data_IF_150017457521
#
_entry.id   IF_150017457521
#
_cell.length_a   1.000
_cell.length_b   1.000
_cell.length_c   1.000
_cell.angle_alpha   90.00
_cell.angle_beta   90.00
_cell.angle_gamma   90.00
#
_symmetry.space_group_name_H-M   'P 1'
#
loop_
_entity.id
_entity.type
_entity.pdbx_description
1 polymer ?
#
# COMPACT_ATOMS: atom_id res chain seq x y z
N UNK A 1 26.06 1.57 25.45
CA UNK A 1 26.34 1.29 24.07
C UNK A 1 24.53 1.15 22.97
N UNK A 2 23.56 0.53 23.23
CA UNK A 2 21.89 1.08 23.64
C UNK A 2 21.36 2.29 23.90
N UNK A 3 22.35 2.89 24.95
CA UNK A 3 21.85 4.12 25.21
C UNK A 3 22.78 5.10 24.79
N UNK A 4 23.67 4.75 24.87
CA UNK A 4 24.99 5.85 23.79
C UNK A 4 24.54 6.21 22.55
N UNK A 5 24.28 4.57 21.70
CA UNK A 5 23.64 4.80 20.07
C UNK A 5 22.15 5.81 20.06
N UNK A 6 21.32 5.71 21.13
CA UNK A 6 20.22 6.19 21.04
C UNK A 6 20.15 7.82 21.31
N UNK A 7 21.21 8.46 21.93
CA UNK A 7 21.65 9.10 22.61
C UNK A 7 22.06 10.66 21.21
N UNK A 8 22.41 9.74 20.39
CA UNK A 8 23.27 10.26 19.16
C UNK A 8 23.08 10.66 17.30
N UNK A 9 21.18 9.80 17.50
CA UNK A 9 21.09 9.73 16.15
C UNK A 9 19.91 11.12 15.98
N UNK A 10 20.01 12.45 15.44
CA UNK A 10 19.26 13.23 15.22
C UNK A 10 18.74 12.71 14.36
N UNK A 11 17.70 13.67 13.91
CA UNK A 11 16.71 13.68 12.48
C UNK A 11 17.20 13.65 11.18
N UNK A 12 18.44 13.73 10.98
CA UNK A 12 19.03 13.66 10.03
C UNK A 12 20.43 12.88 9.90
N UNK A 13 20.18 11.03 10.49
CA UNK A 13 20.55 10.08 10.54
C UNK A 13 20.91 10.33 9.11
N UNK A 14 22.11 9.64 8.53
CA UNK A 14 22.28 9.66 7.06
C UNK A 14 22.12 7.74 6.90
N UNK A 15 21.03 7.76 5.82
CA UNK A 15 20.52 6.25 5.84
C UNK A 15 21.43 5.37 5.85
N UNK A 16 23.06 5.21 5.29
CA UNK A 16 23.39 4.30 5.65
C UNK A 16 23.68 4.02 6.87
N UNK A 17 23.51 4.82 8.11
CA UNK A 17 24.01 4.38 9.38
C UNK A 17 22.37 4.10 9.90
N UNK A 18 21.26 4.19 10.03
CA UNK A 18 20.13 3.67 10.25
C UNK A 18 20.00 2.28 9.42
N UNK A 19 20.24 1.87 8.72
CA UNK A 19 20.65 0.57 7.64
C UNK A 19 21.54 -0.19 8.25
N UNK A 20 22.69 -0.03 8.82
CA UNK A 20 23.64 -0.58 10.12
C UNK A 20 23.06 -0.94 11.09
N UNK A 21 22.46 -0.21 11.79
CA UNK A 21 21.30 0.06 12.90
C UNK A 21 20.57 -1.36 12.93
N UNK A 22 19.79 -1.01 11.77
CA UNK A 22 18.86 -1.88 11.71
C UNK A 22 19.06 -3.58 11.75
N UNK A 23 20.50 -3.30 10.85
CA UNK A 23 21.48 -5.13 11.02
C UNK A 23 21.73 -5.65 11.98
N UNK A 24 22.26 -4.62 13.10
CA UNK A 24 22.82 -4.64 14.51
C UNK A 24 21.54 -5.22 14.94
N UNK A 25 20.31 -4.57 15.40
CA UNK A 25 19.13 -4.81 16.18
C UNK A 25 18.34 -6.43 15.27
N UNK A 26 18.55 -6.69 14.15
CA UNK A 26 18.46 -8.20 13.72
C UNK A 26 18.84 -8.92 14.03
N UNK A 27 20.18 -8.96 14.89
CA UNK A 27 21.30 -9.75 15.44
C UNK A 27 20.64 -9.98 16.99
N UNK A 28 19.96 -8.72 17.62
CA UNK A 28 19.43 -8.91 18.58
C UNK A 28 17.90 -8.54 19.11
N UNK A 29 17.54 -10.02 18.93
CA UNK A 29 16.07 -9.34 19.37
C UNK A 29 15.73 -9.46 20.58
N UNK A 30 16.27 -9.35 21.97
CA UNK A 30 15.78 -9.35 22.91
C UNK A 30 16.00 -7.83 23.19
N UNK A 31 17.07 -6.91 22.34
CA UNK A 31 17.41 -5.42 22.37
C UNK A 31 16.00 -4.81 21.74
N UNK A 32 15.59 -5.50 20.41
CA UNK A 32 14.49 -4.96 19.70
C UNK A 32 13.45 -4.95 20.52
N UNK A 33 13.17 -6.39 21.06
CA UNK A 33 11.92 -6.36 22.08
C UNK A 33 11.96 -5.50 23.34
N UNK A 34 12.99 -5.43 23.81
CA UNK A 34 13.12 -3.62 24.41
C UNK A 34 12.19 -2.60 24.11
N UNK A 35 12.58 -2.39 22.84
CA UNK A 35 13.37 -1.16 22.18
C UNK A 35 11.30 -1.56 21.84
N UNK A 36 10.52 -2.18 21.18
CA UNK A 36 9.30 -2.52 20.91
C UNK A 36 8.52 -2.09 22.26
N UNK A 37 8.99 -2.56 23.19
CA UNK A 37 7.81 -2.21 24.44
C UNK A 37 8.41 -0.56 25.32
N UNK A 38 9.33 -0.31 25.25
CA UNK A 38 9.62 1.40 25.53
C UNK A 38 8.93 2.14 24.36
N UNK A 39 8.46 1.47 23.43
CA UNK A 39 7.68 2.58 22.23
C UNK A 39 6.42 2.25 22.61
N UNK A 40 5.70 0.53 23.18
CA UNK A 40 4.50 1.02 23.09
C UNK A 40 3.80 1.27 24.58
N UNK A 41 4.53 1.49 25.15
CA UNK A 41 4.20 2.56 26.49
C UNK A 41 4.41 3.98 26.25
N UNK A 42 4.71 4.39 25.54
CA UNK A 42 4.73 5.98 25.62
C UNK A 42 3.33 6.62 25.31
N UNK A 43 3.22 7.47 26.41
CA UNK A 43 1.83 8.35 26.18
C UNK A 43 1.47 9.75 25.84
N UNK A 44 3.05 10.14 25.27
CA UNK A 44 2.71 11.75 24.87
C UNK A 44 3.84 11.47 23.50
N UNK A 45 3.74 13.13 22.79
CA UNK A 45 5.11 12.93 21.22
C UNK A 45 5.70 13.69 21.95
N UNK A 46 7.30 12.91 21.52
CA UNK A 46 8.54 13.72 21.22
C UNK A 46 9.28 13.30 21.05
N UNK A 47 10.54 14.05 21.01
CA UNK A 47 11.69 13.38 20.35
C UNK A 47 12.42 12.26 20.64
N UNK A 48 11.46 11.40 22.04
CA UNK A 48 12.35 9.83 21.84
C UNK A 48 11.13 8.86 21.43
N UNK A 49 10.33 9.19 20.98
CA UNK A 49 9.26 8.35 19.90
C UNK A 49 9.86 7.99 18.88
N UNK A 50 9.95 9.65 18.60
CA UNK A 50 10.19 9.37 16.95
C UNK A 50 11.80 8.81 16.68
N UNK A 51 12.38 9.15 17.66
CA UNK A 51 13.88 8.18 17.87
C UNK A 51 13.86 6.36 17.58
N UNK A 52 13.14 6.06 18.75
CA UNK A 52 12.32 4.73 19.25
C UNK A 52 11.62 4.02 18.06
N UNK A 53 10.85 4.73 17.00
CA UNK A 53 10.10 4.51 15.58
C UNK A 53 10.83 4.10 14.59
N UNK A 54 11.88 5.43 14.42
CA UNK A 54 12.97 4.66 13.28
C UNK A 54 13.67 3.85 13.79
N UNK A 55 14.52 3.77 14.79
CA UNK A 55 15.43 2.55 15.28
C UNK A 55 14.28 1.27 14.68
N UNK A 56 12.99 1.12 15.13
CA UNK A 56 12.20 -0.33 15.12
C UNK A 56 12.05 -0.60 14.08
N UNK A 57 11.40 0.56 12.88
CA UNK A 57 11.40 0.81 11.24
C UNK A 57 12.83 0.46 11.13
N UNK A 58 13.81 0.62 10.93
CA UNK A 58 14.43 0.12 10.51
C UNK A 58 15.68 -1.39 10.30
N UNK A 59 14.91 -1.54 11.85
CA UNK A 59 14.88 -2.90 12.62
C UNK A 59 13.92 -4.60 11.59
N UNK A 60 12.95 -3.92 11.43
CA UNK A 60 11.75 -4.36 10.92
C UNK A 60 11.96 -4.62 9.08
N UNK A 61 12.50 -3.42 8.80
CA UNK A 61 12.72 -2.89 6.88
C UNK A 61 14.00 -4.14 6.51
N UNK A 62 15.15 -3.68 7.77
CA UNK A 62 15.92 -5.30 7.13
C UNK A 62 15.57 -6.62 7.55
N UNK A 63 14.47 -6.52 8.50
CA UNK A 63 13.86 -8.36 8.62
C UNK A 63 13.14 -8.60 7.32
N UNK A 64 12.73 -7.23 7.58
CA UNK A 64 11.22 -7.91 6.07
C UNK A 64 12.39 -8.15 4.88
N UNK A 65 13.49 -7.53 4.49
CA UNK A 65 14.17 -7.41 3.52
C UNK A 65 14.93 -8.76 3.00
N UNK A 66 15.13 -9.53 4.53
CA UNK A 66 16.15 -10.58 4.97
C UNK A 66 15.01 -12.07 4.56
N UNK A 67 13.53 -11.96 5.06
CA UNK A 67 12.85 -12.58 4.75
C UNK A 67 12.44 -12.79 3.44
N UNK A 68 12.09 -11.71 2.61
CA UNK A 68 11.87 -11.21 1.35
C UNK A 68 13.09 -12.36 0.63
N UNK A 69 14.00 -12.45 0.95
CA UNK A 69 15.20 -12.82 0.20
C UNK A 69 15.41 -14.09 0.74
N UNK A 70 14.30 -15.15 1.67
CA UNK A 70 14.40 -16.51 1.78
C UNK A 70 15.77 -16.74 3.16
N UNK A 71 15.59 -15.74 3.80
CA UNK A 71 16.66 -15.81 5.03
C UNK A 71 15.89 -15.96 6.24
N UNK A 72 15.42 -17.05 6.92
CA UNK A 72 14.90 -17.61 7.74
C UNK A 72 14.92 -16.38 9.45
N UNK A 73 16.20 -16.06 9.44
CA UNK A 73 16.04 -14.67 10.36
C UNK A 73 15.22 -13.97 10.19
N UNK A 74 15.08 -13.38 9.01
CA UNK A 74 13.89 -12.21 8.97
C UNK A 74 12.55 -12.83 9.83
N UNK A 75 12.01 -14.20 9.26
CA UNK A 75 10.97 -13.86 9.97
C UNK A 75 10.84 -14.56 11.58
N UNK A 76 11.97 -15.40 11.81
CA UNK A 76 11.88 -15.67 13.11
C UNK A 76 11.84 -14.27 13.95
N UNK A 77 12.86 -13.39 12.95
CA UNK A 77 12.83 -11.89 14.56
C UNK A 77 11.21 -10.86 14.64
N UNK A 78 11.02 -10.99 12.83
CA UNK A 78 9.49 -10.74 12.96
C UNK A 78 8.34 -11.78 14.07
N UNK A 79 8.42 -12.58 13.98
CA UNK A 79 7.70 -13.53 15.01
C UNK A 79 7.82 -13.15 16.24
N UNK A 80 9.23 -13.37 16.65
CA UNK A 80 9.59 -12.87 18.13
C UNK A 80 8.80 -11.62 18.34
N UNK A 81 9.16 -10.23 17.62
CA UNK A 81 8.36 -9.23 18.50
C UNK A 81 7.10 -9.17 18.15
N UNK A 82 6.57 -9.87 17.46
CA UNK A 82 4.95 -10.15 17.40
C UNK A 82 4.42 -11.20 18.42
N UNK A 83 5.54 -11.96 18.87
CA UNK A 83 5.23 -12.40 20.43
C UNK A 83 5.15 -11.69 21.57
N UNK A 84 6.33 -10.83 21.64
CA UNK A 84 6.69 -9.72 22.43
C UNK A 84 5.55 -8.58 23.26
N UNK A 85 5.07 -8.14 21.39
CA UNK A 85 3.93 -7.35 21.18
C UNK A 85 2.39 -8.29 22.03
N UNK A 86 2.49 -9.73 21.69
CA UNK A 86 1.26 -10.18 22.58
C UNK A 86 1.45 -10.40 24.28
N UNK A 87 2.83 -10.50 24.32
CA UNK A 87 2.39 -10.69 25.83
C UNK A 87 2.31 -8.63 26.45
N UNK A 88 2.51 -7.63 25.68
CA UNK A 88 2.21 -6.24 26.49
C UNK A 88 0.79 -5.92 26.17
N UNK A 89 0.41 -6.61 25.72
CA UNK A 89 -1.69 -7.13 25.13
C UNK A 89 -1.76 -7.43 25.94
N UNK A 90 -1.21 -8.91 26.72
CA UNK A 90 -1.71 -9.29 28.23
C UNK A 90 -1.53 -8.22 29.45
N UNK A 91 -0.48 -7.73 29.20
CA UNK A 91 0.19 -7.00 30.89
C UNK A 91 -0.45 -5.81 30.87
N UNK A 92 -1.33 -5.20 29.70
CA UNK A 92 -1.83 -3.98 29.48
C UNK A 92 -1.05 -2.78 29.53
N UNK A 93 -0.12 -3.40 29.06
CA UNK A 93 1.21 -2.04 28.40
C UNK A 93 1.25 -1.16 27.60
N UNK A 94 0.08 -1.62 26.63
CA UNK A 94 -0.17 -0.66 25.33
C UNK A 94 -0.89 0.97 25.95
N UNK A 95 -0.41 1.58 25.38
CA UNK A 95 -0.96 2.96 25.43
C UNK A 95 -1.89 3.09 24.24
N UNK A 96 -2.65 3.97 23.84
CA UNK A 96 -3.18 4.34 22.51
C UNK A 96 -2.26 5.00 21.50
N UNK A 97 -0.79 5.35 22.26
CA UNK A 97 0.19 6.31 21.83
C UNK A 97 1.02 5.02 21.20
N UNK A 98 1.19 4.46 22.09
CA UNK A 98 2.32 3.52 21.67
C UNK A 98 1.51 2.67 20.89
N UNK A 99 0.40 1.99 20.65
CA UNK A 99 -0.12 1.30 19.49
C UNK A 99 -0.19 2.21 18.00
N UNK A 100 0.01 3.31 17.95
CA UNK A 100 -0.14 4.24 16.78
C UNK A 100 1.49 4.19 16.48
N UNK A 101 2.54 4.16 17.23
CA UNK A 101 4.04 4.41 17.13
C UNK A 101 4.43 3.15 16.31
N UNK A 102 4.06 1.90 17.20
CA UNK A 102 4.48 0.51 16.58
C UNK A 102 3.78 0.26 15.24
N UNK A 103 2.44 0.92 14.99
CA UNK A 103 1.68 0.31 13.73
C UNK A 103 2.57 1.19 13.06
N UNK A 104 2.72 2.62 13.09
CA UNK A 104 3.36 3.38 11.96
C UNK A 104 4.79 2.80 11.55
N UNK A 105 5.66 2.05 12.79
CA UNK A 105 6.90 1.65 12.69
C UNK A 105 6.84 0.07 11.18
N UNK A 106 5.51 -0.37 11.29
CA UNK A 106 5.46 -1.74 10.60
C UNK A 106 5.36 -0.85 9.40
N UNK A 107 4.17 -0.11 9.03
CA UNK A 107 3.67 -0.05 8.02
C UNK A 107 5.03 1.37 7.38
N UNK A 108 5.81 1.33 7.48
CA UNK A 108 7.01 2.35 7.20
C UNK A 108 8.43 1.14 6.55
N UNK A 109 8.30 0.40 7.47
CA UNK A 109 8.86 -0.64 7.29
C UNK A 109 8.17 -1.52 5.70
N UNK A 110 6.91 -1.23 5.32
CA UNK A 110 6.67 -2.49 4.40
C UNK A 110 5.76 -3.65 4.84
N UNK A 111 5.40 -3.91 5.99
CA UNK A 111 5.32 -4.66 6.48
C UNK A 111 3.60 -4.42 7.05
N UNK A 112 2.33 -5.53 7.52
CA UNK A 112 0.96 -5.76 7.63
C UNK A 112 1.60 -5.22 8.97
N UNK A 113 0.93 -4.58 9.82
CA UNK A 113 0.76 -4.21 11.18
C UNK A 113 0.00 -5.58 11.80
N UNK A 114 0.49 -5.95 13.14
CA UNK A 114 -0.04 -7.20 13.58
C UNK A 114 -1.64 -6.81 14.37
N UNK A 115 -2.49 -8.06 13.93
CA UNK A 115 -4.07 -7.29 14.55
C UNK A 115 -4.07 -7.47 15.80
N UNK A 116 -3.18 -8.31 16.92
CA UNK A 116 -2.87 -7.95 18.16
C UNK A 116 -2.85 -5.93 18.55
N UNK A 117 -2.30 -5.20 17.86
CA UNK A 117 -2.47 -4.02 17.65
C UNK A 117 -3.65 -3.47 17.71
N UNK A 118 -4.99 -3.93 17.80
CA UNK A 118 -6.14 -3.71 17.85
C UNK A 118 -7.10 -3.59 19.41
N UNK A 119 -6.91 -2.12 19.63
CA UNK A 119 -7.79 -1.73 21.01
C UNK A 119 -8.81 -2.27 20.86
N UNK A 120 -9.31 -3.01 22.08
CA UNK A 120 -10.77 -3.20 22.63
C UNK A 120 -11.77 -2.71 21.90
N UNK A 121 -12.82 -3.21 21.69
CA UNK A 121 -13.70 -2.36 21.26
C UNK A 121 -14.47 -1.08 22.62
N UNK A 122 -14.66 -1.65 23.86
CA UNK A 122 -14.66 -0.84 25.22
C UNK A 122 -13.75 0.60 25.23
N UNK A 123 -12.28 -0.27 25.52
CA UNK A 123 -10.89 0.77 25.28
C UNK A 123 -11.00 1.98 24.21
N UNK A 124 -11.58 1.23 22.93
CA UNK A 124 -11.68 2.47 21.57
C UNK A 124 -12.34 3.33 21.65
N UNK A 125 -13.88 3.17 22.43
CA UNK A 125 -15.43 3.68 22.93
C UNK A 125 -14.84 4.40 24.27
N UNK A 126 -14.00 4.23 24.97
CA UNK A 126 -13.89 5.22 25.93
C UNK A 126 -12.75 5.95 25.89
N UNK A 127 -12.00 5.59 24.27
CA UNK A 127 -11.07 7.19 23.79
C UNK A 127 -11.78 8.04 22.84
N UNK A 128 -12.73 7.52 22.15
CA UNK A 128 -13.44 8.34 20.99
C UNK A 128 -14.42 9.03 21.39
N UNK A 129 -15.24 8.41 22.34
CA UNK A 129 -16.92 8.95 22.60
C UNK A 129 -17.61 7.52 22.98
N UNK A 130 -18.48 7.54 23.41
CA UNK A 130 -19.39 6.11 23.61
C UNK A 130 -20.72 6.03 22.34
N UNK A 131 -20.53 7.16 21.58
CA UNK A 131 -21.07 7.20 20.16
C UNK A 131 -20.13 6.69 18.80
N UNK A 132 -20.94 5.27 18.44
CA UNK A 132 -20.05 5.21 17.06
C UNK A 132 -21.13 5.85 16.10
N UNK A 133 -21.76 7.29 16.17
CA UNK A 133 -22.07 8.40 15.06
C UNK A 133 -21.31 8.27 13.63
N UNK A 134 -21.95 8.05 12.87
CA UNK A 134 -21.35 9.06 11.56
C UNK A 134 -20.64 10.26 11.04
N UNK A 135 -21.47 11.10 12.55
CA UNK A 135 -20.87 12.27 12.95
C UNK A 135 -20.35 12.66 13.28
N UNK A 136 -19.29 11.08 13.93
CA UNK A 136 -17.79 11.71 14.80
C UNK A 136 -16.87 11.09 14.46
N UNK A 137 -17.17 9.85 13.58
CA UNK A 137 -16.30 9.51 12.68
C UNK A 137 -16.22 10.67 11.20
N UNK A 138 -16.99 11.27 10.76
CA UNK A 138 -16.70 12.56 9.90
C UNK A 138 -16.25 13.62 10.52
N UNK A 139 -15.76 13.98 11.56
CA UNK A 139 -15.36 15.26 12.22
C UNK A 139 -14.07 14.26 12.64
N UNK A 140 -13.59 13.12 12.91
CA UNK A 140 -12.33 12.63 13.10
C UNK A 140 -11.35 12.58 11.82
N UNK A 141 -12.30 12.11 10.73
CA UNK A 141 -12.15 12.74 8.95
C UNK A 141 -11.39 13.89 9.12
N UNK A 142 -12.18 14.90 8.94
CA UNK A 142 -11.76 16.59 9.09
C UNK A 142 -10.90 16.79 9.65
N UNK A 143 -10.48 16.40 11.40
CA UNK A 143 -9.29 16.96 11.74
C UNK A 143 -8.15 16.15 11.74
N UNK A 144 -7.91 14.78 10.17
CA UNK A 144 -6.86 14.11 9.72
C UNK A 144 -6.42 14.92 8.97
N UNK A 145 -7.79 15.08 7.57
CA UNK A 145 -7.64 15.38 6.41
C UNK A 145 -7.24 17.20 5.86
N UNK A 146 -7.84 17.99 7.58
CA UNK A 146 -7.40 19.41 7.02
C UNK A 146 -5.73 19.26 6.95
N UNK A 147 -5.14 19.26 7.76
CA UNK A 147 -3.72 19.34 7.50
C UNK A 147 -3.28 18.90 6.27
N UNK A 148 -2.92 17.59 6.06
CA UNK A 148 -2.83 16.80 5.07
C UNK A 148 -3.12 17.96 3.74
N UNK A 149 -4.61 18.75 3.25
CA UNK A 149 -5.24 19.20 2.50
C UNK A 149 -4.26 20.29 2.06
N UNK A 150 -3.82 21.56 3.18
CA UNK A 150 -2.95 22.38 3.31
C UNK A 150 -1.38 21.94 2.87
N UNK A 151 -1.09 20.79 3.16
CA UNK A 151 0.63 20.85 2.27
C UNK A 151 0.37 19.95 1.15
N UNK A 152 -0.84 20.51 0.51
CA UNK A 152 -0.80 19.23 -1.25
C UNK A 152 -0.89 17.73 -0.94
N UNK A 153 -0.68 17.67 0.35
CA UNK A 153 -0.61 15.85 0.51
C UNK A 153 -2.07 15.56 -0.39
N UNK A 154 -1.41 14.47 -1.84
CA UNK A 154 -2.54 13.82 -2.07
C UNK A 154 -3.03 12.48 -1.84
N UNK A 155 -4.01 11.61 -2.50
CA UNK A 155 -4.22 10.08 -1.92
C UNK A 155 -3.85 9.26 -1.79
N UNK A 156 -1.84 9.08 -2.08
CA UNK A 156 -0.66 8.14 -1.16
C UNK A 156 -0.56 8.79 0.03
N UNK A 157 -0.58 9.90 0.47
CA UNK A 157 -0.50 10.51 2.00
C UNK A 157 -1.55 10.44 2.72
N UNK A 158 -3.15 10.93 2.24
CA UNK A 158 -3.85 10.28 3.29
C UNK A 158 -4.08 8.91 3.22
N UNK A 159 -3.54 7.72 2.06
CA UNK A 159 -3.63 6.07 2.34
C UNK A 159 -2.85 5.93 3.77
N UNK A 160 -1.38 6.06 3.69
CA UNK A 160 0.15 6.22 4.35
C UNK A 160 -0.49 6.83 5.57
N UNK A 161 -1.30 8.57 5.76
CA UNK A 161 -2.21 8.29 7.39
C UNK A 161 -3.05 7.35 7.67
N UNK A 162 -3.46 6.87 7.01
CA UNK A 162 -4.95 5.75 7.53
C UNK A 162 -4.11 4.49 8.20
N UNK A 163 -3.25 3.58 7.06
CA UNK A 163 -2.74 2.60 7.32
C UNK A 163 -1.74 2.60 8.57
N UNK A 164 -1.51 3.69 8.62
CA UNK A 164 -0.22 3.45 10.45
C UNK A 164 -1.99 3.60 11.37
N UNK A 165 -2.94 3.90 11.26
CA UNK A 165 -4.53 3.98 12.34
C UNK A 165 -5.03 2.99 11.83
N UNK A 166 -5.51 2.34 11.16
CA UNK A 166 -6.50 1.34 10.89
C UNK A 166 -6.87 0.53 11.67
N UNK A 167 -5.46 -0.17 11.50
CA UNK A 167 -4.76 -1.10 12.68
C UNK A 167 -4.81 -0.99 13.83
N UNK A 168 -5.16 -0.06 14.62
CA UNK A 168 -4.91 0.30 16.03
C UNK A 168 -6.51 -0.41 16.32
N UNK A 169 -7.74 0.04 15.35
CA UNK A 169 -9.08 0.26 15.78
C UNK A 169 -9.42 -1.32 15.97
N UNK A 170 -10.66 -1.04 16.67
CA UNK A 170 -11.03 -2.83 16.57
C UNK A 170 -12.22 -2.99 14.95
N UNK A 171 -11.86 -4.28 14.81
CA UNK A 171 -12.43 -4.44 13.16
C UNK A 171 -13.29 -3.23 12.65
N UNK A 172 -14.98 -3.50 13.59
CA UNK A 172 -15.92 -2.99 13.35
C UNK A 172 -15.88 -1.38 13.05
N UNK A 173 -14.89 -0.97 13.85
CA UNK A 173 -14.59 0.61 13.64
C UNK A 173 -14.02 0.71 12.62
N UNK A 174 -13.08 -0.21 11.96
CA UNK A 174 -12.36 0.42 10.95
C UNK A 174 -13.54 -0.13 9.71
N UNK A 175 -14.23 -1.41 9.93
CA UNK A 175 -15.21 -1.02 8.12
C UNK A 175 -15.92 0.18 8.61
N UNK A 176 -16.25 0.81 9.24
CA UNK A 176 -17.48 1.53 9.97
C UNK A 176 -16.48 3.20 9.01
N UNK A 177 -15.02 3.03 9.78
CA UNK A 177 -14.38 4.50 9.27
C UNK A 177 -14.27 4.49 8.27
N UNK A 178 -13.86 3.30 6.93
CA UNK A 178 -13.41 3.09 6.01
C UNK A 178 -14.36 3.43 5.15
N UNK A 179 -15.64 3.05 4.98
CA UNK A 179 -17.10 3.35 4.36
C UNK A 179 -17.69 4.68 4.65
N UNK A 180 -17.54 5.42 5.60
CA UNK A 180 -17.76 6.69 5.82
C UNK A 180 -16.50 7.53 5.16
N UNK A 181 -15.24 7.76 5.12
CA UNK A 181 -14.39 8.45 4.62
C UNK A 181 -14.89 8.00 2.96
N UNK A 182 -15.08 6.87 2.65
CA UNK A 182 -14.88 6.42 0.89
C UNK A 182 -16.42 7.31 0.51
N UNK A 183 -17.25 6.88 1.28
CA UNK A 183 -18.56 8.05 0.81
C UNK A 183 -17.94 9.69 0.57
N UNK A 184 -17.62 10.23 1.48
CA UNK A 184 -17.06 11.40 1.38
C UNK A 184 -17.18 12.26 0.18
N UNK A 185 -17.84 13.46 -0.03
CA UNK A 185 -17.84 13.98 -2.11
C UNK A 185 -16.73 13.83 -2.69
N UNK A 186 -15.22 14.67 -2.10
CA UNK A 186 -14.25 14.35 -2.87
C UNK A 186 -13.68 13.24 -3.04
N UNK A 187 -13.10 13.26 -4.61
CA UNK A 187 -12.81 12.32 -5.54
C UNK A 187 -11.82 11.32 -5.11
N UNK A 188 -10.95 11.99 -4.43
CA UNK A 188 -9.83 11.20 -3.69
C UNK A 188 -10.06 9.86 -2.59
N UNK A 189 -10.92 10.28 -2.15
CA UNK A 189 -11.94 9.20 -0.97
C UNK A 189 -12.27 7.94 -1.44
N UNK A 190 -12.54 8.40 -3.02
CA UNK A 190 -13.13 7.11 -3.76
C UNK A 190 -11.95 6.44 -4.40
N UNK A 191 -11.21 6.98 -4.84
CA UNK A 191 -9.61 6.51 -5.35
C UNK A 191 -9.30 6.05 -3.77
N UNK A 192 -9.13 6.22 -2.89
CA UNK A 192 -8.86 5.40 -1.61
C UNK A 192 -9.18 4.34 -1.69
N UNK A 193 -11.10 4.28 -2.08
CA UNK A 193 -11.95 3.46 -1.36
C UNK A 193 -11.28 2.54 -2.92
N UNK A 194 -10.88 2.32 -3.81
CA UNK A 194 -10.44 1.44 -5.06
C UNK A 194 -9.07 0.98 -4.50
N UNK A 195 -8.01 1.84 -3.33
CA UNK A 195 -6.69 1.09 -3.33
C UNK A 195 -7.55 0.00 -2.36
N UNK A 196 -8.15 0.61 -0.99
CA UNK A 196 -8.69 -0.57 0.09
C UNK A 196 -9.12 -1.75 -0.46
N UNK A 197 -10.13 -2.15 -1.66
CA UNK A 197 -10.49 -3.45 -1.91
C UNK A 197 -9.19 -3.97 -2.17
N UNK A 198 -7.74 -3.40 -2.37
CA UNK A 198 -6.92 -4.95 -2.24
C UNK A 198 -6.26 -5.12 -1.22
N UNK A 199 -6.57 -4.13 0.13
CA UNK A 199 -6.18 -4.22 1.57
C UNK A 199 -6.35 -6.08 1.71
N UNK A 200 -5.37 -6.64 2.55
CA UNK A 200 -5.20 -7.84 3.43
C UNK A 200 -6.57 -8.02 4.30
N UNK A 201 -6.63 -6.92 4.81
CA UNK A 201 -7.94 -7.09 5.74
C UNK A 201 -9.49 -6.62 5.59
N UNK A 202 -10.32 -7.53 5.82
CA UNK A 202 -11.33 -8.33 5.51
C UNK A 202 -12.30 -6.64 5.24
N UNK A 203 -12.61 -5.93 6.98
CA UNK A 203 -13.08 -4.92 7.38
C UNK A 203 -13.10 -3.81 6.38
N UNK A 204 -11.51 -3.16 6.21
CA UNK A 204 -11.06 -2.27 5.31
C UNK A 204 -12.74 -2.56 3.79
N UNK A 205 -11.54 -4.17 3.35
CA UNK A 205 -11.96 -3.82 2.08
C UNK A 205 -13.83 -4.15 1.90
N UNK A 206 -14.41 -4.41 3.06
CA UNK A 206 -15.77 -4.35 3.59
C UNK A 206 -16.63 -2.87 3.43
N UNK A 207 -15.66 -1.88 4.20
CA UNK A 207 -15.92 -0.54 4.26
C UNK A 207 -16.02 0.30 2.92
N UNK A 208 -14.62 -0.33 2.05
CA UNK A 208 -14.29 0.10 0.73
C UNK A 208 -15.70 -0.28 -0.20
N UNK A 209 -16.08 -1.32 -0.03
CA UNK A 209 -17.38 -1.38 -1.27
C UNK A 209 -18.69 -0.77 -0.78
N UNK A 210 -18.43 -0.89 0.88
CA UNK A 210 -19.94 -0.05 1.16
C UNK A 210 -19.90 1.51 0.73
N UNK A 211 -18.76 1.78 1.18
CA UNK A 211 -18.74 3.44 0.79
C UNK A 211 -18.77 3.96 -0.65
N UNK A 212 -18.24 3.25 -1.53
CA UNK A 212 -18.10 3.09 -2.88
C UNK A 212 -20.31 3.08 -3.47
N UNK A 213 -20.51 2.14 -2.61
CA UNK A 213 -21.88 2.05 -3.32
C UNK A 213 -22.58 3.10 -2.63
N UNK A 214 -22.34 3.72 -1.28
CA UNK A 214 -23.41 4.60 -0.65
C UNK A 214 -23.16 5.96 -1.33
N UNK A 215 -21.50 6.05 -2.76
CA UNK A 215 -21.15 7.39 -3.53
C UNK A 215 -22.25 6.65 -4.70
N UNK A 216 -22.38 5.97 -5.46
CA UNK A 216 -23.05 5.31 -6.44
C UNK A 216 -24.94 5.62 -6.07
N UNK A 217 -25.57 5.41 -4.81
CA UNK A 217 -26.31 5.66 -4.24
C UNK A 217 -26.76 7.03 -4.52
N UNK A 218 -25.70 8.41 -4.07
CA UNK A 218 -26.23 9.36 -3.59
C UNK A 218 -25.64 9.76 -4.73
N UNK A 219 -25.63 9.51 -6.33
CA UNK A 219 -24.96 9.82 -7.69
C UNK A 219 -23.38 10.72 -7.78
N UNK A 220 -22.78 9.99 -6.54
CA UNK A 220 -21.57 10.60 -6.85
C UNK A 220 -20.38 9.90 -6.99
N UNK A 221 -20.73 8.48 -7.55
CA UNK A 221 -19.32 7.82 -8.66
C UNK A 221 -19.50 8.31 -9.54
N UNK A 222 -18.04 8.59 -9.94
CA UNK A 222 -17.74 9.45 -11.17
C UNK A 222 -17.13 7.67 -12.46
N UNK A 223 -16.74 8.29 -13.42
CA UNK A 223 -16.81 7.18 -14.45
C UNK A 223 -15.44 6.79 -14.53
N UNK A 224 -14.36 7.68 -13.81
CA UNK A 224 -13.21 7.26 -13.71
C UNK A 224 -12.64 6.34 -12.71
N UNK A 225 -13.88 6.41 -11.97
CA UNK A 225 -13.93 5.43 -10.28
C UNK A 225 -14.35 4.07 -11.58
N UNK A 226 -15.88 4.16 -11.59
CA UNK A 226 -16.26 3.04 -12.31
C UNK A 226 -15.15 2.29 -13.14
N UNK A 227 -14.45 3.14 -14.02
CA UNK A 227 -12.75 2.50 -14.76
C UNK A 227 -11.87 1.29 -14.14
N UNK A 228 -11.55 2.21 -13.08
CA UNK A 228 -10.78 1.27 -12.23
C UNK A 228 -11.52 -0.08 -11.03
N UNK A 229 -12.87 0.32 -10.93
CA UNK A 229 -13.40 -0.52 -10.54
C UNK A 229 -13.48 -2.02 -11.71
N UNK A 230 -13.49 -1.16 -12.63
CA UNK A 230 -13.99 -2.52 -13.95
C UNK A 230 -12.27 -3.49 -14.25
N UNK A 231 -11.00 -2.62 -13.73
CA UNK A 231 -9.61 -3.53 -13.62
C UNK A 231 -9.58 -4.21 -12.87
N UNK A 232 -10.37 -3.40 -11.24
CA UNK A 232 -10.21 -4.18 -9.97
C UNK A 232 -10.35 -5.50 -10.09
N UNK A 233 -12.06 -5.48 -10.71
CA UNK A 233 -12.86 -6.99 -10.39
C UNK A 233 -11.83 -8.30 -10.68
N UNK A 234 -10.74 -7.96 -11.72
CA UNK A 234 -10.49 -9.26 -12.14
C UNK A 234 -9.42 -9.46 -11.34
N UNK A 235 -8.71 -8.92 -10.40
CA UNK A 235 -7.45 -8.63 -8.89
C UNK A 235 -8.17 -9.32 -7.89
N UNK A 236 -9.36 -9.16 -7.68
CA UNK A 236 -9.96 -9.83 -6.46
C UNK A 236 -10.30 -10.96 -6.07
N UNK A 237 -9.51 -11.43 -5.15
CA UNK A 237 -9.55 -13.35 -4.72
C UNK A 237 -11.54 -13.45 -3.79
N UNK A 238 -11.61 -12.74 -3.23
CA UNK A 238 -12.63 -13.08 -2.56
C UNK A 238 -13.62 -13.25 -3.18
N UNK A 239 -14.62 -14.11 -3.63
CA UNK A 239 -15.55 -14.35 -4.21
C UNK A 239 -16.83 -13.54 -3.96
N UNK A 240 -17.53 -13.96 -2.50
CA UNK A 240 -18.07 -12.40 -1.76
C UNK A 240 -17.98 -10.71 -1.94
N UNK A 241 -16.69 -10.89 -2.02
CA UNK A 241 -16.33 -9.23 -2.31
C UNK A 241 -16.65 -8.59 -3.91
N UNK A 242 -16.04 -9.94 -4.82
CA UNK A 242 -16.04 -9.67 -6.05
C UNK A 242 -17.64 -9.35 -6.32
N UNK A 243 -18.46 -10.01 -5.85
CA UNK A 243 -19.59 -10.68 -6.38
C UNK A 243 -20.18 -8.89 -5.97
N UNK A 244 -20.19 -8.45 -5.19
CA UNK A 244 -20.29 -6.98 -4.36
C UNK A 244 -19.75 -6.20 -5.53
N UNK A 245 -18.84 -5.93 -5.88
CA UNK A 245 -18.54 -5.15 -6.67
C UNK A 245 -18.89 -5.24 -8.37
N UNK A 246 -19.06 -6.40 -8.89
CA UNK A 246 -20.19 -6.61 -10.10
C UNK A 246 -20.96 -6.25 -9.94
N UNK A 247 -21.83 -7.03 -8.86
CA UNK A 247 -23.30 -5.77 -8.52
C UNK A 247 -23.15 -4.42 -8.96
N UNK A 248 -22.18 -3.32 -7.79
CA UNK A 248 -22.16 -2.14 -7.94
C UNK A 248 -21.63 -1.75 -9.26
N UNK A 249 -20.90 -2.12 -10.30
CA UNK A 249 -20.17 -2.13 -12.00
C UNK A 249 -21.38 -1.92 -12.81
N UNK A 250 -22.34 -3.35 -12.36
CA UNK A 250 -23.64 -3.58 -12.92
C UNK A 250 -24.21 -1.95 -12.54
N UNK A 251 -24.90 -1.78 -11.67
CA UNK A 251 -25.64 -1.28 -10.96
C UNK A 251 -25.46 0.42 -12.07
N UNK A 252 -24.02 0.59 -11.91
CA UNK A 252 -23.42 2.20 -11.89
C UNK A 252 -23.48 2.51 -13.64
N UNK A 253 -23.14 0.87 -14.29
CA UNK A 253 -23.63 0.99 -15.80
C UNK A 253 -25.13 1.16 -16.43
N UNK A 254 -25.85 0.36 -15.71
CA UNK A 254 -27.56 1.18 -15.68
C UNK A 254 -27.84 2.20 -15.60
N UNK A 255 -26.89 2.78 -14.88
CA UNK A 255 -27.18 4.50 -14.79
C UNK A 255 -26.62 5.40 -15.98
N UNK A 256 -25.75 4.82 -16.80
CA UNK A 256 -25.56 5.46 -17.71
C UNK A 256 -24.16 6.43 -17.48
N UNK A 257 -23.83 5.93 -16.50
CA UNK A 257 -22.10 6.54 -15.81
C UNK A 257 -21.19 6.19 -16.89
N UNK A 258 -20.79 4.49 -17.45
CA UNK A 258 -19.75 4.55 -18.32
C UNK A 258 -19.69 5.61 -19.41
N UNK A 259 -20.76 5.94 -20.03
CA UNK A 259 -20.85 6.88 -20.96
C UNK A 259 -20.36 7.90 -21.43
N UNK A 260 -19.93 8.41 -20.21
CA UNK A 260 -19.14 9.83 -20.06
C UNK A 260 -17.17 9.59 -20.11
N UNK A 261 -16.99 8.56 -20.52
CA UNK A 261 -15.61 7.79 -20.61
C UNK A 261 -15.17 8.12 -21.81
N UNK A 262 -14.73 9.33 -22.43
CA UNK A 262 -13.52 9.88 -23.69
C UNK A 262 -12.26 9.09 -23.29
N UNK A 263 -11.91 7.94 -23.84
CA UNK A 263 -10.54 7.80 -23.81
C UNK A 263 -9.32 8.66 -24.53
N UNK A 264 -9.03 9.45 -23.41
CA UNK A 264 -7.66 10.27 -24.52
C UNK A 264 -7.05 9.56 -25.23
N UNK A 265 -6.34 9.75 -26.17
CA UNK A 265 -5.34 8.94 -27.14
C UNK A 265 -3.96 8.70 -26.20
N UNK A 266 -3.98 7.74 -25.61
CA UNK A 266 -2.36 7.45 -24.97
C UNK A 266 -1.26 7.30 -25.87
N UNK A 267 -0.01 8.09 -25.67
CA UNK A 267 0.89 7.47 -26.53
C UNK A 267 2.09 6.72 -25.50
N UNK A 268 2.87 5.26 -25.80
CA UNK A 268 3.66 5.20 -25.11
C UNK A 268 5.11 5.11 -26.27
N UNK A 269 5.53 6.23 -25.48
CA UNK A 269 7.02 6.69 -26.25
C UNK A 269 8.20 5.73 -26.57
N UNK A 270 8.41 4.86 -25.04
CA UNK A 270 9.63 4.03 -24.97
C UNK A 270 8.93 2.87 -23.54
N UNK A 271 9.26 1.80 -23.55
CA UNK A 271 9.21 0.97 -23.08
C UNK A 271 10.59 0.51 -22.55
N UNK A 272 11.04 0.15 -21.51
CA UNK A 272 12.09 -0.55 -20.56
C UNK A 272 11.86 -1.17 -19.94
N UNK A 273 12.80 -2.89 -19.74
CA UNK A 273 12.55 -3.55 -18.29
C UNK A 273 13.96 -3.93 -18.30
N UNK A 274 14.80 -4.15 -17.40
CA UNK A 274 15.63 -4.64 -16.48
C UNK A 274 15.66 -6.05 -17.08
N UNK A 275 17.12 -7.39 -16.81
CA UNK A 275 16.92 -8.67 -16.32
C UNK A 275 16.25 -9.22 -15.32
N UNK A 276 15.80 -9.94 -15.08
CA UNK A 276 15.42 -10.72 -13.71
C UNK A 276 16.83 -10.90 -12.93
N UNK A 277 16.90 -10.09 -11.90
CA UNK A 277 18.14 -10.05 -10.96
C UNK A 277 17.89 -11.65 -9.63
N UNK A 278 19.25 -12.24 -9.22
CA UNK A 278 19.75 -12.57 -8.92
C UNK A 278 18.38 -13.55 -7.27
N UNK A 279 17.70 -12.37 -7.19
CA UNK A 279 16.46 -12.24 -5.95
C UNK A 279 15.44 -12.49 -6.69
N UNK A 280 15.11 -12.96 -8.12
CA UNK A 280 13.83 -12.78 -9.03
C UNK A 280 13.21 -11.44 -9.10
N UNK A 281 14.13 -10.31 -9.16
CA UNK A 281 13.41 -8.72 -9.25
C UNK A 281 13.31 -8.62 -10.61
N UNK A 282 12.43 -8.13 -11.18
CA UNK A 282 12.55 -7.45 -12.33
C UNK A 282 11.64 -5.89 -12.19
N UNK A 283 12.35 -5.01 -13.23
CA UNK A 283 11.73 -3.35 -13.19
C UNK A 283 11.41 -3.13 -14.41
N UNK A 284 10.38 -2.38 -14.67
CA UNK A 284 10.12 -2.14 -15.73
C UNK A 284 10.02 -0.41 -16.29
N UNK A 285 9.93 0.27 -16.96
CA UNK A 285 9.78 1.65 -16.86
C UNK A 285 9.15 2.31 -18.03
N UNK A 286 8.22 2.69 -18.52
CA UNK A 286 7.34 3.18 -19.69
C UNK A 286 6.74 4.94 -19.85
N UNK A 287 7.73 5.31 -20.27
CA UNK A 287 7.40 6.54 -20.82
C UNK A 287 5.75 7.00 -21.46
N UNK A 288 4.92 7.67 -20.74
CA UNK A 288 3.66 8.10 -21.36
C UNK A 288 3.03 9.28 -21.61
N UNK A 289 2.46 9.59 -22.49
CA UNK A 289 2.29 10.55 -22.96
C UNK A 289 0.46 10.48 -22.85
N UNK A 290 -0.43 11.77 -22.23
CA UNK A 290 -1.81 11.46 -22.44
C UNK A 290 -2.39 12.65 -23.16
N UNK A 291 -2.67 13.20 -24.15
CA UNK A 291 -3.13 14.85 -24.60
C UNK A 291 -1.42 15.76 -24.60
N UNK A 292 -1.55 16.86 -23.46
CA UNK A 292 -0.13 17.27 -23.45
C UNK A 292 0.22 17.09 -22.02
N UNK A 293 -0.26 16.25 -21.52
CA UNK A 293 0.02 15.51 -19.93
C UNK A 293 1.12 14.70 -20.28
N UNK A 294 2.21 14.64 -19.59
CA UNK A 294 3.36 13.30 -19.64
C UNK A 294 3.38 12.45 -18.26
N UNK A 295 4.33 11.59 -18.24
CA UNK A 295 4.74 10.58 -17.60
C UNK A 295 5.23 9.86 -17.56
N UNK A 296 6.30 9.06 -16.08
CA UNK A 296 6.89 7.54 -16.55
C UNK A 296 6.35 6.85 -15.53
N UNK A 297 5.44 5.73 -15.97
CA UNK A 297 5.18 4.55 -15.15
C UNK A 297 5.74 3.81 -15.02
N UNK A 298 6.27 3.15 -13.82
CA UNK A 298 7.36 2.14 -12.78
C UNK A 298 6.78 1.19 -12.19
N UNK A 299 6.86 -0.12 -13.29
CA UNK A 299 6.48 -1.18 -12.01
C UNK A 299 7.81 -1.93 -11.75
N UNK A 300 7.88 -2.81 -10.36
CA UNK A 300 8.65 -3.71 -9.79
C UNK A 300 8.15 -5.04 -9.87
N UNK A 301 8.68 -6.55 -10.43
CA UNK A 301 7.69 -7.59 -10.54
C UNK A 301 8.98 -7.89 -9.11
N UNK A 302 8.23 -9.09 -8.53
CA UNK A 302 9.06 -10.05 -7.41
C UNK A 302 8.51 -11.26 -7.90
N UNK A 303 9.24 -12.46 -8.19
CA UNK A 303 9.28 -13.83 -8.15
C UNK A 303 8.82 -14.29 -6.67
N UNK A 304 7.41 -14.96 -6.49
CA UNK A 304 6.67 -15.36 -5.18
C UNK A 304 6.13 -14.45 -4.48
N UNK A 305 5.89 -12.51 -4.83
CA UNK A 305 5.55 -11.66 -4.58
C UNK A 305 4.31 -11.23 -5.20
N UNK A 306 4.84 -11.11 -6.66
CA UNK A 306 3.82 -10.75 -8.25
C UNK A 306 4.26 -9.47 -8.44
N UNK A 307 3.04 -8.60 -8.45
CA UNK A 307 3.45 -7.21 -8.44
C UNK A 307 3.64 -6.31 -7.27
N UNK A 308 5.45 -6.20 -6.97
CA UNK A 308 5.64 -5.21 -5.55
C UNK A 308 5.59 -4.12 -5.72
N UNK A 309 5.74 -3.23 -6.62
CA UNK A 309 5.38 -1.72 -6.20
C UNK A 309 5.29 -1.42 -7.82
N UNK A 310 4.44 -0.49 -7.98
CA UNK A 310 3.84 0.30 -8.96
C UNK A 310 3.36 1.61 -8.93
N UNK A 311 3.73 2.06 -9.57
CA UNK A 311 3.47 4.38 -9.43
C UNK A 311 3.59 4.49 -10.62
N UNK A 312 2.88 6.28 -10.65
CA UNK A 312 3.24 7.21 -12.16
C UNK A 312 4.06 8.45 -11.86
N UNK A 313 4.98 8.84 -12.10
CA UNK A 313 5.46 10.16 -11.80
C UNK A 313 5.15 10.86 -12.83
N UNK A 314 4.41 11.68 -12.53
CA UNK A 314 4.11 12.70 -13.16
C UNK A 314 5.10 13.93 -13.73
N UNK A 315 5.49 14.23 -15.06
CA UNK A 315 6.55 15.24 -15.71
C UNK A 315 5.53 16.54 -15.91
N UNK A 316 6.45 17.42 -15.74
CA UNK A 316 5.87 18.94 -16.32
C UNK A 316 6.88 18.84 -17.94
N UNK A 317 7.53 18.40 -18.46
CA UNK A 317 7.76 18.01 -19.27
C UNK A 317 8.34 17.18 -20.38
N UNK A 318 8.86 17.26 -21.17
CA UNK A 318 9.22 16.29 -22.36
C UNK A 318 10.60 15.86 -22.06
N UNK A 319 11.41 16.84 -21.65
CA UNK A 319 12.86 17.13 -21.29
C UNK A 319 13.10 16.37 -19.52
N UNK A 320 11.87 16.28 -18.69
CA UNK A 320 12.06 16.30 -17.05
C UNK A 320 11.84 14.56 -17.42
N UNK A 321 10.34 13.73 -18.38
CA UNK A 321 10.43 12.27 -19.09
C UNK A 321 11.42 12.07 -18.92
N UNK A 322 12.39 12.57 -20.15
CA UNK A 322 13.86 12.11 -20.93
C UNK A 322 14.70 11.22 -19.66
N UNK A 323 14.96 12.66 -19.01
CA UNK A 323 15.80 12.71 -17.10
C UNK A 323 15.35 11.66 -16.95
N UNK A 324 14.51 11.21 -16.01
CA UNK A 324 13.49 10.14 -15.10
C UNK A 324 14.03 9.06 -16.20
N UNK A 325 13.82 8.69 -16.99
CA UNK A 325 13.95 7.54 -18.30
C UNK A 325 15.59 7.36 -18.09
N UNK A 326 16.28 8.31 -18.08
CA UNK A 326 18.01 8.28 -18.56
C UNK A 326 18.49 7.62 -17.52
N UNK A 327 17.92 8.11 -15.89
CA UNK A 327 18.24 7.64 -14.21
C UNK A 327 18.08 6.11 -14.36
N UNK A 328 16.61 5.80 -14.53
CA UNK A 328 16.31 4.42 -14.40
C UNK A 328 17.15 3.59 -14.97
N UNK A 329 17.55 4.01 -16.11
CA UNK A 329 18.50 2.95 -16.85
C UNK A 329 19.53 3.14 -17.22
N UNK A 330 20.64 4.07 -16.25
CA UNK A 330 21.59 4.56 -16.02
C UNK A 330 22.05 3.75 -14.40
N UNK A 331 20.84 3.60 -14.22
CA UNK A 331 21.00 2.41 -12.35
C UNK A 331 21.16 1.19 -12.54
N UNK A 332 20.46 0.89 -13.65
CA UNK A 332 20.49 -0.92 -14.13
C UNK A 332 20.12 -0.55 -15.62
N UNK A 333 20.77 -2.31 -15.88
CA UNK A 333 20.99 -2.17 -17.39
C UNK A 333 19.52 -2.76 -17.92
N UNK A 334 18.81 -2.29 -18.93
CA UNK A 334 17.71 -2.45 -19.42
C UNK A 334 17.67 -2.54 -20.96
N UNK A 335 16.71 -3.24 -20.87
CA UNK A 335 16.19 -3.41 -22.98
C UNK A 335 14.79 -2.93 -22.96
N UNK A 336 14.85 -2.30 -24.40
CA UNK A 336 13.50 -1.83 -24.84
C UNK A 336 12.85 -3.26 -25.14
N UNK A 337 11.70 -2.68 -24.97
CA UNK A 337 10.07 -3.89 -25.40
C UNK A 337 9.04 -3.48 -25.53
N UNK A 338 8.74 -4.32 -25.94
CA UNK A 338 7.04 -4.19 -26.35
C UNK A 338 5.77 -4.12 -25.33
N UNK A 339 4.77 -3.33 -25.51
CA UNK A 339 3.51 -3.10 -24.40
C UNK A 339 2.89 -4.19 -24.04
N UNK A 340 2.79 -5.35 -25.61
CA UNK A 340 2.45 -6.64 -25.29
C UNK A 340 3.46 -7.54 -24.28
N UNK A 341 4.51 -7.07 -24.33
CA UNK A 341 5.60 -8.29 -23.27
C UNK A 341 5.16 -7.50 -22.19
N UNK A 342 5.45 -6.04 -21.47
CA UNK A 342 4.68 -5.62 -20.65
C UNK A 342 3.38 -5.99 -19.87
N UNK A 343 2.50 -6.02 -20.56
CA UNK A 343 1.19 -6.14 -20.40
C UNK A 343 0.95 -8.05 -19.76
N UNK A 344 2.29 -8.88 -20.47
CA UNK A 344 2.19 -10.33 -20.71
C UNK A 344 2.77 -10.65 -19.28
N UNK A 345 4.05 -9.93 -18.96
CA UNK A 345 4.93 -10.02 -17.61
C UNK A 345 3.99 -9.15 -16.05
N UNK A 346 3.47 -8.40 -16.48
CA UNK A 346 2.22 -7.81 -15.18
C UNK A 346 1.40 -9.15 -15.22
N UNK A 347 0.66 -9.57 -16.00
CA UNK A 347 -0.41 -10.52 -16.15
C UNK A 347 -0.01 -12.04 -15.48
N UNK A 348 1.26 -12.36 -15.75
CA UNK A 348 2.22 -13.10 -14.91
C UNK A 348 2.37 -13.13 -13.57
N UNK A 349 2.84 -11.85 -13.11
CA UNK A 349 2.93 -11.31 -11.83
C UNK A 349 1.74 -11.75 -11.03
N UNK A 350 0.92 -10.94 -11.57
CA UNK A 350 -0.62 -10.50 -11.12
C UNK A 350 -1.23 -12.15 -10.71
N UNK A 351 -1.00 -13.12 -11.35
CA UNK A 351 -1.32 -14.68 -10.74
C UNK A 351 -0.47 -15.46 -9.69
N UNK A 352 0.60 -14.65 -10.11
CA UNK A 352 1.50 -15.31 -9.12
C UNK A 352 1.46 -14.64 -7.68
N UNK A 353 1.35 -13.41 -8.16
CA UNK A 353 0.59 -12.58 -6.29
C UNK A 353 -0.36 -13.50 -5.86
N UNK A 354 -1.53 -13.81 -6.69
CA UNK A 354 -2.92 -14.09 -6.48
C UNK A 354 -3.26 -15.38 -6.24
N UNK A 355 -2.21 -16.42 -6.24
CA UNK A 355 -2.14 -17.53 -5.79
C UNK A 355 -1.80 -17.85 -4.64
N UNK A 356 -0.43 -16.80 -4.49
CA UNK A 356 -0.16 -16.44 -3.33
C UNK A 356 -0.57 -15.44 -1.98
N UNK A 357 -2.28 -15.47 -2.47
CA UNK A 357 -2.90 -14.96 -1.59
C UNK A 357 -2.20 -13.35 -1.51
N UNK A 358 -1.70 -12.44 -2.13
CA UNK A 358 -0.86 -11.14 -2.43
C UNK A 358 -1.66 -10.68 -3.75
N UNK A 359 -2.35 -9.65 -2.87
CA UNK A 359 -3.31 -8.76 -4.00
C UNK A 359 -1.80 -7.40 -4.31
N UNK A 360 -2.40 -7.46 -5.90
CA UNK A 360 -1.21 -6.13 -6.32
C UNK A 360 -1.52 -4.80 -5.48
N UNK A 361 0.10 -4.34 -5.82
CA UNK A 361 -0.49 -2.92 -4.68
C UNK A 361 -1.05 -2.06 -5.70
N UNK A 362 -2.26 -0.91 -5.04
CA UNK A 362 -3.28 -0.34 -5.58
C UNK A 362 -2.39 0.89 -6.97
N UNK A 363 -1.21 0.99 -6.95
CA UNK A 363 -0.95 2.01 -7.75
C UNK A 363 -0.66 1.14 -9.20
N UNK A 364 -0.65 -0.06 -8.99
CA UNK A 364 -1.03 -0.58 -10.23
C UNK A 364 -2.48 -0.74 -11.12
N UNK A 365 -3.10 0.18 -10.35
CA UNK A 365 -4.38 0.63 -11.22
C UNK A 365 -3.97 2.14 -11.91
N UNK A 366 -3.43 2.36 -11.59
CA UNK A 366 -2.23 3.94 -12.44
C UNK A 366 -2.32 4.09 -13.36
N UNK A 367 -0.92 2.64 -13.31
CA UNK A 367 -0.21 2.27 -14.42
C UNK A 367 -0.83 1.90 -15.11
N UNK A 368 -1.88 0.46 -15.16
CA UNK A 368 -2.64 0.37 -15.95
C UNK A 368 -3.21 1.17 -17.34
N UNK A 369 -4.08 2.34 -16.15
CA UNK A 369 -4.90 3.52 -16.94
C UNK A 369 -3.60 4.10 -17.37
N UNK A 370 -2.77 4.77 -16.54
CA UNK A 370 -2.14 5.21 -17.81
C UNK A 370 -1.14 4.49 -19.02
N UNK A 371 -1.25 3.12 -18.96
CA UNK A 371 -0.42 2.53 -19.83
C UNK A 371 -1.61 2.25 -21.19
N UNK A 372 -3.07 2.55 -20.89
CA UNK A 372 -4.00 2.32 -21.75
C UNK A 372 -3.71 0.26 -21.74
N UNK A 373 -3.77 -0.28 -20.24
CA UNK A 373 -3.93 -1.86 -20.42
C UNK A 373 -4.68 -2.01 -19.57
N UNK A 374 -6.23 -1.22 -20.05
CA UNK A 374 -7.28 -1.65 -18.83
C UNK A 374 -8.00 -3.14 -19.00
N UNK A 375 -7.50 -3.87 -20.16
CA UNK A 375 -7.84 -5.42 -20.75
C UNK A 375 -6.70 -5.94 -19.76
N UNK A 376 -6.00 -5.49 -18.52
CA UNK A 376 -4.89 -6.50 -18.43
C UNK A 376 -5.63 -7.39 -16.88
N UNK A 377 -5.58 -8.63 -17.41
CA UNK A 377 -6.11 -9.93 -16.39
C UNK A 377 -4.93 -10.85 -15.34
N UNK A 378 -4.67 -11.19 -14.85
CA UNK A 378 -4.04 -12.13 -14.46
C UNK A 378 -3.95 -13.39 -15.47
N UNK A 379 -2.61 -13.86 -15.80
CA UNK A 379 -2.68 -15.00 -16.90
C UNK A 379 -2.17 -16.10 -16.31
N UNK A 380 -2.04 -17.54 -16.55
CA UNK A 380 -1.54 -18.54 -16.22
C UNK A 380 -0.59 -18.61 -15.69
N UNK A 381 -0.31 -18.49 -14.32
CA UNK A 381 1.60 -18.07 -13.92
C UNK A 381 2.33 -19.74 -13.91
N UNK A 382 1.92 -20.92 -14.11
CA UNK A 382 2.51 -22.41 -14.31
C UNK A 382 3.36 -22.32 -15.57
N UNK A 383 4.80 -22.87 -15.16
CA UNK A 383 5.95 -23.17 -16.00
C UNK A 383 5.50 -23.74 -17.64
N UNK A 384 4.78 -24.53 -17.17
CA UNK A 384 3.40 -25.80 -18.43
C UNK A 384 3.28 -24.32 -19.42
N UNK A 385 2.20 -23.36 -18.61
CA UNK A 385 1.55 -22.51 -19.44
C UNK A 385 2.36 -21.13 -19.55
N UNK A 386 3.51 -21.20 -19.56
CA UNK A 386 4.09 -20.00 -20.07
C UNK A 386 4.80 -20.40 -20.83
N UNK A 387 5.28 -21.57 -21.26
CA UNK A 387 6.23 -22.62 -21.96
C UNK A 387 4.99 -22.41 -23.10
N UNK A 388 4.00 -22.69 -23.29
CA UNK A 388 2.34 -22.70 -24.06
C UNK A 388 2.89 -21.02 -24.84
N UNK A 389 3.30 -20.10 -23.91
CA UNK A 389 2.85 -18.99 -24.50
C UNK A 389 4.32 -18.46 -24.96
N UNK A 390 5.07 -18.80 -24.76
CA UNK A 390 6.36 -19.04 -25.32
C UNK A 390 6.43 -19.45 -27.17
N UNK A 391 5.45 -20.56 -27.28
CA UNK A 391 5.42 -21.60 -28.97
C UNK A 391 4.92 -20.75 -29.37
N UNK A 392 5.07 -19.95 -30.46
CA UNK A 392 4.15 -18.85 -31.38
C UNK A 392 2.79 -19.68 -31.97
#
# INVERSE_FOLDING_TARGET
>A
MLTDLAQNTTPKVQPETLTRFGRVLLRAPADAAGLLGALASISSVGVAEERMSHLLGAALDEARISRENGQQQGKLFIDSLEAHLGMLVVTGSLTFRGRLAVSGAWVRAGLTPPERLASREDAFNEVIGDSQDPADFDSLIDSLVDPLIREDGGSSALHAMFAEMLPIMPPGARQALVRVAVGRPPELFAELGCAWLLDTNAEIRTGAVEGLADRLASGQLSAEVLARLTILRSWLTDVMLRNRLDGLVRDAMRRGIASAISEPGRKLHRIVASLVDGSGAQSMAATVQTGSSRSVAVVLLKQGFGVKDAYVLPCASATEQRAIMARITDEIETFDISSKYMAQAIGLALAEGLEADLAPVSGLVDVVQSCGLAGLRPLPSSVEAILELADP
#
